data_IF_807928756583
#
_entry.id   IF_807928756583
#
_cell.length_a   1.000
_cell.length_b   1.000
_cell.length_c   1.000
_cell.angle_alpha   90.00
_cell.angle_beta   90.00
_cell.angle_gamma   90.00
#
_symmetry.space_group_name_H-M   'P 1'
#
loop_
_entity.id
_entity.type
_entity.pdbx_description
1 polymer ?
#
# COMPACT_ATOMS: atom_id res chain seq x y z
N UNK A 1 -7.42 8.20 8.80
CA UNK A 1 -8.20 8.39 7.63
C UNK A 1 -7.53 7.85 6.52
N UNK A 2 -7.82 7.45 5.38
CA UNK A 2 -7.29 6.98 4.21
C UNK A 2 -7.82 7.72 2.62
N UNK A 3 -6.51 7.77 2.13
CA UNK A 3 -6.61 8.86 0.86
C UNK A 3 -6.08 8.26 -0.56
N UNK A 4 -6.98 8.03 -1.07
CA UNK A 4 -6.05 7.27 -2.75
C UNK A 4 -4.90 8.29 -2.86
N UNK A 5 -3.80 7.76 -3.37
CA UNK A 5 -2.59 8.58 -3.74
C UNK A 5 -2.60 9.05 -4.92
N UNK A 6 -0.82 9.70 -5.45
CA UNK A 6 -1.29 10.32 -6.42
C UNK A 6 -1.08 9.81 -7.61
N UNK A 7 -0.77 8.64 -8.09
CA UNK A 7 -0.82 7.59 -9.15
C UNK A 7 -1.72 6.94 -9.32
N UNK A 8 -2.54 6.31 -7.90
CA UNK A 8 -4.05 6.04 -7.98
C UNK A 8 -5.09 6.98 -9.07
N UNK A 9 -5.01 8.30 -8.33
CA UNK A 9 -5.67 9.29 -8.75
C UNK A 9 -5.54 9.84 -10.14
N UNK A 10 -4.31 9.85 -10.36
CA UNK A 10 -3.95 9.72 -12.10
C UNK A 10 -3.99 9.06 -13.00
N UNK A 11 -4.24 7.43 -12.82
CA UNK A 11 -4.65 6.69 -14.12
C UNK A 11 -6.34 6.51 -13.87
N UNK A 12 -7.11 6.56 -12.53
CA UNK A 12 -8.82 6.71 -12.87
C UNK A 12 -8.78 8.12 -13.36
N UNK A 13 -8.22 9.28 -13.49
CA UNK A 13 -8.59 10.06 -14.38
C UNK A 13 -8.02 10.22 -15.99
N UNK A 14 -8.77 10.92 -16.90
CA UNK A 14 -8.00 11.45 -18.22
C UNK A 14 -7.12 13.00 -18.34
N UNK A 15 -6.48 12.77 -18.36
CA UNK A 15 -5.59 13.73 -18.55
C UNK A 15 -5.47 14.57 -19.82
N UNK A 16 -6.27 15.45 -19.58
CA UNK A 16 -6.24 16.50 -21.00
C UNK A 16 -5.65 18.04 -20.70
N UNK A 17 -5.11 17.72 -19.83
CA UNK A 17 -4.16 19.01 -19.30
C UNK A 17 -2.91 19.03 -19.19
N UNK A 18 -1.99 18.15 -18.39
CA UNK A 18 -1.05 18.36 -18.46
C UNK A 18 0.13 17.88 -19.73
N UNK A 19 -0.73 16.76 -19.98
CA UNK A 19 0.04 15.60 -21.16
C UNK A 19 1.44 15.38 -20.80
N UNK A 20 1.67 15.19 -19.63
CA UNK A 20 2.70 14.62 -18.97
C UNK A 20 2.47 14.42 -17.38
N UNK A 21 2.74 12.64 -16.97
CA UNK A 21 2.41 11.71 -16.10
C UNK A 21 3.20 12.57 -14.95
N UNK A 22 4.37 12.55 -14.76
CA UNK A 22 5.25 13.29 -13.98
C UNK A 22 4.65 14.31 -13.41
N UNK A 23 4.33 15.30 -14.09
CA UNK A 23 3.68 16.86 -13.55
C UNK A 23 3.06 16.81 -12.60
N UNK A 24 1.66 16.14 -13.74
CA UNK A 24 0.27 15.32 -13.24
C UNK A 24 0.55 14.99 -11.64
N UNK A 25 1.07 14.29 -11.60
CA UNK A 25 1.31 13.66 -10.61
C UNK A 25 1.87 14.13 -9.16
N UNK A 26 3.08 15.38 -9.52
CA UNK A 26 3.77 16.46 -8.79
C UNK A 26 2.81 16.55 -7.76
N UNK A 27 1.67 17.45 -8.79
CA UNK A 27 0.39 18.67 -8.97
C UNK A 27 -0.15 17.72 -7.93
N UNK A 28 -1.20 16.53 -8.23
CA UNK A 28 -1.55 15.56 -7.19
C UNK A 28 -1.10 14.85 -6.02
N UNK A 29 0.09 14.84 -5.56
CA UNK A 29 0.80 14.73 -4.32
C UNK A 29 0.92 16.04 -3.79
N UNK A 30 1.21 17.28 -4.11
CA UNK A 30 0.74 18.54 -3.72
C UNK A 30 -0.72 18.52 -2.72
N UNK A 31 -1.36 18.27 -3.59
CA UNK A 31 -3.05 18.29 -3.39
C UNK A 31 -3.48 17.36 -2.08
N UNK A 32 -2.91 16.24 -2.42
CA UNK A 32 -2.82 14.96 -1.47
C UNK A 32 -2.05 15.77 0.21
N UNK A 33 -0.74 16.00 -0.35
CA UNK A 33 -0.18 16.57 0.96
C UNK A 33 -1.30 17.61 1.88
N UNK A 34 -1.58 18.15 1.26
CA UNK A 34 -2.62 19.68 1.66
C UNK A 34 -3.93 18.98 2.59
N UNK A 35 -4.25 18.15 1.92
CA UNK A 35 -5.70 17.18 2.52
C UNK A 35 -4.81 16.82 3.78
N UNK A 36 -3.88 15.99 3.79
CA UNK A 36 -3.56 14.89 4.95
C UNK A 36 -2.48 15.95 5.93
N UNK A 37 -2.24 17.23 5.92
CA UNK A 37 -2.38 18.60 6.52
C UNK A 37 -3.38 18.59 7.36
N UNK A 38 -4.31 19.08 6.72
CA UNK A 38 -5.93 19.38 7.14
C UNK A 38 -6.36 18.08 8.06
N UNK A 39 -6.00 17.14 7.50
CA UNK A 39 -6.51 15.75 8.48
C UNK A 39 -5.63 16.30 9.87
N UNK A 40 -4.54 15.99 9.63
CA UNK A 40 -3.85 16.07 11.06
C UNK A 40 -3.76 17.20 12.26
N UNK A 41 -3.98 18.73 11.60
CA UNK A 41 -4.98 19.54 12.11
C UNK A 41 -6.15 19.38 13.02
N UNK A 42 -6.45 18.85 12.41
CA UNK A 42 -8.31 18.47 13.08
C UNK A 42 -7.81 17.60 14.17
N UNK A 43 -6.81 16.72 14.19
CA UNK A 43 -6.38 15.66 15.17
C UNK A 43 -6.55 14.16 15.10
N UNK A 44 -5.82 13.95 13.31
CA UNK A 44 -6.12 12.86 12.78
C UNK A 44 -4.37 12.35 13.36
N UNK A 45 -4.61 11.00 14.10
CA UNK A 45 -3.62 10.41 14.65
C UNK A 45 -2.73 9.13 13.35
N UNK A 46 -3.57 9.28 12.65
CA UNK A 46 -3.20 7.49 11.45
C UNK A 46 -3.97 8.34 10.29
N UNK A 47 -3.22 8.64 9.44
CA UNK A 47 -3.28 8.57 8.00
C UNK A 47 -2.49 7.51 6.77
N UNK A 48 -3.36 6.90 5.86
CA UNK A 48 -2.88 5.78 5.19
C UNK A 48 -3.13 6.62 3.50
N UNK A 49 -2.27 6.44 2.67
CA UNK A 49 -2.25 6.66 1.59
C UNK A 49 -2.21 4.91 0.76
N UNK A 50 -2.97 5.18 0.19
CA UNK A 50 -3.48 3.80 -0.94
C UNK A 50 -2.88 3.73 -2.25
N UNK A 51 -1.57 3.34 -2.81
CA UNK A 51 -1.60 3.07 -3.80
C UNK A 51 -1.23 1.96 -4.42
N UNK A 52 -2.62 1.11 -4.48
CA UNK A 52 -2.85 -0.05 -5.98
C UNK A 52 -2.20 -0.67 -6.71
N UNK A 53 -1.80 0.75 -7.37
CA UNK A 53 -1.17 1.00 -8.82
C UNK A 53 0.41 0.83 -8.76
N UNK A 54 1.13 1.02 -7.65
CA UNK A 54 1.98 0.47 -7.14
C UNK A 54 2.72 -1.19 -7.84
N UNK A 55 1.94 -1.61 -7.59
CA UNK A 55 2.05 -3.40 -7.58
C UNK A 55 1.92 -3.83 -8.60
N UNK A 56 0.81 -2.73 -9.95
CA UNK A 56 0.34 -3.09 -11.04
C UNK A 56 1.46 -2.14 -12.04
N UNK A 57 1.95 -1.03 -11.65
CA UNK A 57 2.85 -0.22 -12.63
C UNK A 57 4.12 -0.13 -12.02
N UNK A 58 4.75 -1.09 -11.35
CA UNK A 58 6.27 -1.23 -10.94
C UNK A 58 7.19 -0.05 -11.32
N UNK A 59 7.17 0.18 -12.88
CA UNK A 59 8.48 0.97 -13.31
C UNK A 59 8.15 2.61 -13.29
N UNK A 60 6.80 3.15 -13.06
CA UNK A 60 6.05 4.67 -12.80
C UNK A 60 6.30 4.62 -11.15
N UNK A 61 6.49 3.50 -10.45
CA UNK A 61 6.54 3.67 -8.88
C UNK A 61 7.45 3.65 -8.71
N UNK A 62 8.45 3.12 -9.22
CA UNK A 62 9.80 3.38 -9.00
C UNK A 62 10.77 4.53 -9.68
N UNK A 63 9.93 5.06 -10.91
CA UNK A 63 10.27 6.32 -11.70
C UNK A 63 10.20 7.80 -10.79
N UNK A 64 8.96 7.94 -10.59
CA UNK A 64 8.58 8.86 -10.03
C UNK A 64 7.47 8.74 -8.56
N UNK A 65 6.84 7.41 -8.67
CA UNK A 65 5.41 7.41 -7.64
C UNK A 65 6.28 7.30 -6.46
N UNK A 66 7.81 6.63 -5.42
CA UNK A 66 8.12 6.79 -4.62
C UNK A 66 8.53 8.36 -4.22
N UNK A 67 8.59 9.14 -5.02
CA UNK A 67 8.90 10.71 -4.86
C UNK A 67 7.77 11.16 -4.51
N UNK A 68 6.60 10.69 -5.32
CA UNK A 68 4.83 11.90 -4.90
C UNK A 68 4.76 11.07 -3.79
N UNK A 69 4.68 10.00 -3.19
CA UNK A 69 4.71 9.56 -2.14
C UNK A 69 5.00 9.98 -0.87
N UNK A 70 6.67 10.34 -0.99
CA UNK A 70 7.23 10.93 0.28
C UNK A 70 6.52 12.62 0.28
N UNK A 71 6.05 13.03 -0.84
CA UNK A 71 5.06 14.47 -0.99
C UNK A 71 4.40 14.31 -0.24
N UNK A 72 4.03 13.44 -0.42
CA UNK A 72 2.07 13.45 0.36
C UNK A 72 2.56 13.52 1.92
N UNK A 73 3.56 13.01 2.25
CA UNK A 73 3.62 13.56 3.94
C UNK A 73 4.78 14.00 4.12
N UNK A 74 5.18 15.18 3.48
CA UNK A 74 6.11 16.05 3.71
C UNK A 74 5.29 17.02 4.29
N UNK A 75 6.48 17.60 5.85
CA UNK A 75 5.28 18.32 6.55
C UNK A 75 4.33 17.49 7.90
N UNK A 76 4.18 16.27 7.86
CA UNK A 76 3.51 15.48 8.96
C UNK A 76 4.66 15.00 10.02
N UNK A 77 3.50 15.83 11.40
CA UNK A 77 4.58 15.35 12.59
C UNK A 77 4.72 14.01 12.43
N UNK A 78 5.86 13.47 13.60
CA UNK A 78 6.55 12.12 14.06
C UNK A 78 5.35 11.68 14.58
N UNK A 79 4.24 12.30 15.46
CA UNK A 79 3.23 11.27 16.19
C UNK A 79 2.09 11.32 15.20
N UNK A 80 2.14 11.54 13.98
CA UNK A 80 0.96 11.10 13.36
C UNK A 80 1.45 9.55 12.45
N UNK A 81 0.89 8.62 12.74
CA UNK A 81 1.34 7.60 12.04
C UNK A 81 1.02 7.79 10.45
N UNK A 82 1.77 7.68 9.71
CA UNK A 82 1.87 7.53 7.82
C UNK A 82 1.86 5.92 7.52
N UNK A 83 1.10 5.79 7.06
CA UNK A 83 0.11 4.36 6.71
C UNK A 83 0.56 4.26 4.75
N UNK A 84 0.88 3.07 4.33
CA UNK A 84 0.70 3.32 2.83
C UNK A 84 0.05 1.92 2.36
N UNK A 85 -0.94 1.69 1.70
CA UNK A 85 -1.40 0.38 1.41
C UNK A 85 -1.60 0.16 0.27
N UNK A 86 -1.22 -1.23 -0.62
CA UNK A 86 -0.62 -1.51 -1.73
C UNK A 86 -1.31 -3.31 -2.10
N UNK A 87 -1.95 -2.88 -2.78
CA UNK A 87 -2.81 -4.49 -2.89
C UNK A 87 -2.24 -4.57 -4.35
N UNK A 88 -2.79 -6.16 -4.83
CA UNK A 88 -2.31 -6.30 -6.38
C UNK A 88 -4.34 -6.55 -6.57
N UNK A 89 -5.15 -5.64 -6.45
CA UNK A 89 -6.19 -5.53 -7.11
C UNK A 89 -7.51 -6.27 -6.88
N UNK A 90 -8.76 -5.45 -6.42
CA UNK A 90 -9.77 -6.34 -6.15
C UNK A 90 -10.71 -6.36 -7.41
N UNK A 91 -11.27 -8.01 -7.40
CA UNK A 91 -12.59 -8.11 -8.83
C UNK A 91 -13.79 -7.34 -8.57
N UNK A 92 -14.62 -7.04 -9.65
CA UNK A 92 -16.11 -6.29 -9.52
C UNK A 92 -17.15 -7.22 -8.96
N UNK A 93 -16.76 -8.56 -8.71
CA UNK A 93 -17.89 -9.22 -8.41
C UNK A 93 -17.11 -9.87 -6.92
N UNK A 94 -18.08 -10.13 -5.94
CA UNK A 94 -17.83 -11.18 -5.03
C UNK A 94 -17.43 -12.70 -5.61
N UNK A 95 -16.22 -13.55 -5.50
CA UNK A 95 -16.40 -14.69 -5.92
C UNK A 95 -15.78 -14.99 -7.44
N UNK A 96 -15.30 -13.69 -8.10
CA UNK A 96 -14.99 -13.47 -9.33
C UNK A 96 -13.76 -13.91 -9.10
N UNK A 97 -13.38 -15.24 -10.27
CA UNK A 97 -12.17 -16.17 -10.30
C UNK A 97 -11.21 -15.23 -11.46
N UNK A 98 -12.05 -15.04 -12.17
CA UNK A 98 -10.86 -14.89 -13.71
C UNK A 98 -10.56 -13.05 -13.51
N UNK A 99 -10.61 -12.76 -12.47
CA UNK A 99 -9.73 -10.95 -11.77
C UNK A 99 -8.32 -11.13 -12.35
N UNK A 100 -7.68 -10.40 -13.52
CA UNK A 100 -6.17 -10.03 -13.57
C UNK A 100 -6.02 -9.15 -12.62
N UNK A 101 -5.17 -9.92 -11.59
CA UNK A 101 -4.19 -9.28 -10.45
C UNK A 101 -2.89 -8.53 -10.76
N UNK A 102 -2.46 -7.93 -9.86
CA UNK A 102 -1.21 -7.64 -10.29
C UNK A 102 -0.02 -9.14 -10.24
N UNK A 103 1.04 -8.53 -10.92
CA UNK A 103 2.00 -9.44 -10.80
C UNK A 103 2.57 -9.83 -9.33
N UNK A 104 2.40 -11.41 -8.86
CA UNK A 104 2.79 -11.67 -7.49
C UNK A 104 4.36 -11.44 -7.36
N UNK A 105 5.28 -11.15 -8.11
CA UNK A 105 6.48 -10.58 -8.05
C UNK A 105 6.70 -9.22 -7.49
N UNK A 106 6.23 -8.53 -7.88
CA UNK A 106 5.25 -6.87 -7.43
C UNK A 106 6.12 -6.46 -6.05
N UNK A 107 5.35 -7.29 -5.05
CA UNK A 107 6.36 -6.78 -3.58
C UNK A 107 7.33 -6.91 -3.63
N UNK A 108 7.99 -7.89 -3.98
CA UNK A 108 9.54 -8.32 -4.01
C UNK A 108 10.14 -7.06 -5.02
N UNK A 109 9.54 -6.62 -5.71
CA UNK A 109 10.41 -5.81 -6.72
C UNK A 109 10.21 -4.64 -5.73
N UNK A 110 9.33 -4.08 -4.96
CA UNK A 110 9.17 -2.98 -4.40
C UNK A 110 9.51 -2.64 -3.12
N UNK A 111 9.98 -4.09 -2.48
CA UNK A 111 9.63 -3.60 -0.81
C UNK A 111 11.46 -3.24 -0.28
N UNK A 112 12.45 -3.89 -1.00
CA UNK A 112 13.19 -2.95 -0.27
C UNK A 112 13.48 -1.26 -0.63
N UNK A 113 13.08 -0.78 -1.54
CA UNK A 113 13.02 0.92 -1.77
C UNK A 113 12.00 1.33 -0.87
N UNK A 114 10.97 0.84 -0.87
CA UNK A 114 9.82 1.17 -0.10
C UNK A 114 9.93 1.15 1.49
N UNK A 115 10.89 0.37 1.79
CA UNK A 115 11.27 0.40 3.11
C UNK A 115 12.46 1.47 3.96
N UNK A 116 12.43 2.33 2.64
CA UNK A 116 13.67 3.48 2.82
C UNK A 116 12.65 4.98 2.96
N UNK A 117 11.65 4.51 2.81
CA UNK A 117 10.88 5.75 1.98
C UNK A 117 10.30 6.16 3.52
N UNK A 118 10.00 7.34 3.79
CA UNK A 118 9.50 8.58 5.09
C UNK A 118 8.36 7.75 5.46
N UNK A 119 7.61 6.75 5.57
CA UNK A 119 6.43 6.38 6.12
C UNK A 119 6.23 5.04 7.33
N UNK A 120 5.66 4.74 8.08
CA UNK A 120 5.94 4.28 9.16
C UNK A 120 5.27 2.54 8.69
N UNK A 121 4.56 2.53 8.61
CA UNK A 121 3.74 1.07 7.78
C UNK A 121 3.37 1.01 6.69
N UNK A 122 3.19 -0.55 6.49
CA UNK A 122 3.14 -1.00 4.97
C UNK A 122 2.13 -1.62 4.86
N UNK A 123 0.68 -1.88 4.94
CA UNK A 123 -0.23 -2.85 4.45
C UNK A 123 -0.37 -2.90 3.44
N UNK A 124 -0.16 -4.78 3.01
CA UNK A 124 -0.29 -6.03 2.41
C UNK A 124 -1.47 -6.85 2.25
N UNK A 125 -1.53 -7.01 0.84
CA UNK A 125 -2.66 -7.97 0.52
C UNK A 125 -1.76 -9.73 0.84
N UNK A 126 -2.66 -10.22 1.61
CA UNK A 126 -1.54 -11.86 1.41
C UNK A 126 -3.08 -12.90 1.66
N UNK A 127 -3.76 -12.77 1.82
CA UNK A 127 -5.11 -13.78 1.52
C UNK A 127 -5.65 -14.24 0.34
N UNK A 128 -5.83 -13.22 -0.79
CA UNK A 128 -6.32 -13.37 -2.59
C UNK A 128 -4.89 -13.66 -2.96
N UNK A 129 -3.80 -13.60 -2.57
CA UNK A 129 -2.73 -14.03 -3.02
C UNK A 129 -1.49 -14.48 -2.10
N UNK A 130 -1.34 -15.29 -1.65
CA UNK A 130 -0.62 -15.91 -0.58
C UNK A 130 0.95 -15.94 -1.42
N UNK A 131 1.68 -14.85 -0.54
CA UNK A 131 2.72 -14.16 -1.02
C UNK A 131 3.93 -15.27 -0.13
N UNK A 132 5.02 -15.15 -1.07
CA UNK A 132 6.22 -15.61 -0.50
C UNK A 132 6.64 -14.92 0.78
N UNK A 133 6.41 -15.61 1.88
CA UNK A 133 6.34 -15.05 3.30
C UNK A 133 8.05 -14.51 3.45
N UNK A 134 8.75 -15.12 2.54
CA UNK A 134 10.44 -14.14 2.48
C UNK A 134 10.39 -12.72 1.95
N UNK A 135 9.49 -12.67 1.65
CA UNK A 135 8.75 -11.12 0.93
C UNK A 135 8.91 -10.41 2.43
N UNK A 136 8.26 -10.33 3.41
CA UNK A 136 8.70 -10.10 5.16
C UNK A 136 10.31 -9.57 5.34
N UNK A 137 11.32 -10.15 5.03
CA UNK A 137 12.25 -10.34 5.24
C UNK A 137 13.12 -9.11 4.85
N UNK A 138 12.50 -8.49 3.40
CA UNK A 138 12.68 -7.44 2.79
C UNK A 138 12.46 -6.02 3.37
N UNK A 139 11.78 -6.13 4.55
CA UNK A 139 11.09 -5.19 5.48
C UNK A 139 12.47 -4.93 6.50
N UNK A 140 13.04 -4.13 6.94
CA UNK A 140 13.77 -4.36 8.24
C UNK A 140 13.26 -2.98 9.29
N UNK A 141 12.61 -2.07 8.60
CA UNK A 141 11.99 -0.35 9.21
C UNK A 141 10.93 -0.66 9.58
N UNK A 142 10.08 -1.14 8.28
CA UNK A 142 8.43 -1.01 8.25
C UNK A 142 8.04 -2.17 9.48
N UNK A 143 6.73 -1.38 9.84
CA UNK A 143 5.83 -2.48 10.57
C UNK A 143 4.76 -2.97 9.30
N UNK A 144 4.41 -4.11 8.86
CA UNK A 144 3.56 -4.58 8.23
C UNK A 144 2.20 -4.52 8.59
N UNK A 145 1.00 -4.65 8.03
CA UNK A 145 0.15 -4.51 8.81
C UNK A 145 -0.22 -5.62 7.43
N UNK A 146 -0.81 -6.86 7.55
CA UNK A 146 -0.55 -8.16 6.64
C UNK A 146 -1.86 -8.41 6.78
N UNK A 147 -2.50 -8.92 5.75
CA UNK A 147 -4.02 -9.19 5.13
C UNK A 147 -4.21 -10.43 4.93
N UNK A 148 -5.13 -11.14 6.19
CA UNK A 148 -4.85 -12.16 6.41
C UNK A 148 -6.42 -12.96 5.88
N UNK A 149 -7.35 -11.94 5.96
CA UNK A 149 -8.62 -11.92 5.35
C UNK A 149 -9.40 -11.89 3.66
N UNK A 150 -9.77 -12.79 2.88
CA UNK A 150 -9.97 -12.82 1.56
C UNK A 150 -11.03 -12.19 1.33
N UNK A 151 -11.52 -10.58 1.34
CA UNK A 151 -12.90 -9.96 1.18
C UNK A 151 -13.16 -9.97 0.09
N UNK A 152 -13.32 -10.39 -1.16
CA UNK A 152 -13.44 -10.65 -2.00
C UNK A 152 -14.25 -12.23 -2.63
N UNK A 153 -13.80 -12.81 -1.48
CA UNK A 153 -14.45 -14.13 -1.16
C UNK A 153 -15.52 -14.36 -0.45
N UNK A 154 -16.53 -15.04 -0.71
CA UNK A 154 -17.81 -15.48 0.11
C UNK A 154 -17.54 -16.07 1.08
N UNK A 155 -16.16 -17.42 0.97
CA UNK A 155 -16.00 -18.53 2.03
C UNK A 155 -15.37 -17.48 3.08
N UNK A 156 -15.40 -18.37 4.07
CA UNK A 156 -14.88 -18.14 5.55
C UNK A 156 -13.44 -18.85 5.45
N UNK A 157 -12.69 -18.00 5.79
CA UNK A 157 -11.48 -18.44 6.59
C UNK A 157 -11.38 -19.69 8.04
N UNK A 158 -10.91 -20.70 7.59
CA UNK A 158 -11.13 -20.69 9.49
C UNK A 158 -9.54 -20.37 10.18
N UNK A 159 -10.38 -20.91 11.57
CA UNK A 159 -9.21 -20.41 12.41
C UNK A 159 -8.00 -20.93 12.18
N UNK A 160 -7.89 -21.95 11.87
CA UNK A 160 -6.45 -22.65 11.47
C UNK A 160 -5.53 -21.92 10.67
N UNK A 161 -6.36 -21.66 9.33
CA UNK A 161 -5.98 -21.09 8.48
C UNK A 161 -5.04 -19.79 8.69
N UNK A 162 -6.50 -19.18 9.37
CA UNK A 162 -5.39 -17.62 9.48
C UNK A 162 -4.24 -17.85 10.56
N UNK A 163 -4.43 -18.93 11.70
CA UNK A 163 -3.59 -18.80 12.53
C UNK A 163 -2.06 -19.57 11.81
N UNK A 164 -2.24 -20.16 11.13
CA UNK A 164 -1.26 -21.04 10.46
C UNK A 164 -0.65 -19.82 9.93
N UNK A 165 -1.10 -19.23 8.80
CA UNK A 165 -0.84 -17.96 7.98
C UNK A 165 -0.02 -17.03 8.93
N UNK A 166 -0.61 -16.83 10.42
CA UNK A 166 0.24 -15.67 11.11
C UNK A 166 1.05 -16.13 11.51
N UNK A 167 1.76 -17.41 11.87
CA UNK A 167 2.72 -17.99 12.31
C UNK A 167 3.49 -18.75 11.40
N UNK A 168 3.52 -18.53 10.22
CA UNK A 168 4.28 -18.58 8.96
C UNK A 168 4.71 -17.39 9.29
N UNK A 169 3.88 -16.38 8.92
CA UNK A 169 4.76 -14.72 9.01
C UNK A 169 5.66 -14.46 10.00
N UNK A 170 5.45 -15.10 11.20
CA UNK A 170 6.38 -14.49 12.19
C UNK A 170 7.76 -15.57 12.39
N UNK A 171 7.46 -16.26 11.34
CA UNK A 171 8.98 -16.93 11.08
C UNK A 171 10.05 -15.56 10.18
N UNK A 172 9.17 -15.00 9.86
CA UNK A 172 10.31 -14.30 8.22
C UNK A 172 10.09 -12.75 9.25
N UNK A 173 9.75 -11.64 10.34
CA UNK A 173 9.35 -10.75 10.62
C UNK A 173 9.15 -10.78 11.98
N UNK A 174 9.79 -10.04 13.27
CA UNK A 174 9.75 -9.79 14.49
C UNK A 174 8.34 -9.26 14.82
N UNK A 175 7.66 -10.06 15.84
CA UNK A 175 6.33 -9.87 16.09
C UNK A 175 5.78 -8.32 16.37
N UNK A 176 6.96 -7.34 16.98
CA UNK A 176 6.28 -5.95 17.05
C UNK A 176 6.37 -5.33 16.07
N UNK A 177 6.68 -6.02 14.93
CA UNK A 177 6.64 -5.29 13.35
C UNK A 177 5.44 -5.83 12.44
N UNK A 178 4.87 -6.83 13.09
CA UNK A 178 3.71 -7.28 12.50
C UNK A 178 2.28 -6.51 12.88
N UNK A 179 0.90 -6.60 11.83
CA UNK A 179 0.17 -6.16 12.70
C UNK A 179 -0.74 -6.75 11.40
N UNK A 180 -2.42 -7.65 12.09
CA UNK A 180 -2.99 -8.37 11.27
C UNK A 180 -4.48 -7.48 11.22
#
# INVERSE_FOLDING_TARGET
>A
FTIPGPLTIMDTNADCFYQDRKRLAEDLAKTVNFEILALVEAGCKYVQVDEPLFARQVADAKSFGFEMLERCFHGVSKEVRKIVHICCGYPNFLDEEDYKKADPDSYHQLAREMDQLNFDQISIEDAHCANNLKLLELFEKKTIIFGTIAIARSRLESVEEVTGRIKGALEHIDRDRLVI
#
